data_IF_075987445867
#
_entry.id   IF_075987445867
#
_cell.length_a   1.000
_cell.length_b   1.000
_cell.length_c   1.000
_cell.angle_alpha   90.00
_cell.angle_beta   90.00
_cell.angle_gamma   90.00
#
_symmetry.space_group_name_H-M   'P 1'
#
loop_
_entity.id
_entity.type
_entity.pdbx_description
1 polymer ?
#
# COMPACT_ATOMS: atom_id res chain seq x y z
N UNK A 1 -22.87 -91.01 -27.28
CA UNK A 1 -22.16 -92.63 -26.71
C UNK A 1 -21.36 -92.21 -25.76
N UNK A 2 -22.34 -92.95 -24.77
CA UNK A 2 -21.44 -93.49 -23.25
C UNK A 2 -20.10 -94.18 -24.19
N UNK A 3 -19.23 -93.34 -23.22
CA UNK A 3 -17.72 -94.16 -22.72
C UNK A 3 -17.77 -94.26 -21.50
N UNK A 4 -17.14 -95.48 -21.19
CA UNK A 4 -17.22 -96.25 -19.98
C UNK A 4 -15.84 -95.22 -19.32
N UNK A 5 -16.28 -94.47 -18.70
CA UNK A 5 -15.14 -93.43 -17.96
C UNK A 5 -13.89 -93.88 -17.31
N UNK A 6 -14.24 -95.84 -17.06
CA UNK A 6 -13.16 -96.32 -16.45
C UNK A 6 -12.15 -96.96 -17.82
N UNK A 7 -12.59 -97.09 -18.80
CA UNK A 7 -11.96 -97.41 -19.81
C UNK A 7 -10.56 -97.22 -20.14
N UNK A 8 -9.48 -97.73 -20.26
CA UNK A 8 -8.09 -97.57 -20.45
C UNK A 8 -7.95 -97.64 -22.12
N UNK A 9 -7.45 -96.55 -22.64
CA UNK A 9 -6.74 -96.79 -23.20
C UNK A 9 -5.32 -96.08 -23.14
N UNK A 10 -5.03 -96.19 -24.55
CA UNK A 10 -3.03 -95.74 -24.79
C UNK A 10 -2.91 -94.48 -25.17
N UNK A 11 -2.87 -93.51 -24.08
CA UNK A 11 -2.08 -92.08 -23.96
C UNK A 11 -1.01 -91.69 -24.58
N UNK A 12 -0.54 -90.88 -25.37
CA UNK A 12 -1.43 -90.30 -26.33
C UNK A 12 -2.37 -91.38 -27.11
N UNK A 13 -3.32 -90.61 -27.33
CA UNK A 13 -4.61 -91.73 -28.23
C UNK A 13 -3.66 -92.36 -29.81
N UNK A 14 -4.24 -93.47 -29.53
CA UNK A 14 -3.51 -94.27 -31.15
C UNK A 14 -5.14 -95.09 -31.65
N UNK A 15 -4.51 -95.45 -32.63
CA UNK A 15 -5.66 -96.40 -33.23
C UNK A 15 -4.30 -97.34 -33.83
N UNK A 16 -4.99 -98.82 -34.10
CA UNK A 16 -4.28 -99.54 -34.41
C UNK A 16 -4.53 -99.93 -35.66
N UNK A 17 -4.01 -100.51 -36.96
CA UNK A 17 -3.97 -100.77 -38.46
C UNK A 17 -3.40 -101.52 -39.02
N UNK A 18 -4.51 -102.90 -39.00
CA UNK A 18 -3.96 -104.16 -39.49
C UNK A 18 -4.22 -104.30 -40.47
N UNK A 19 -3.49 -105.82 -41.15
CA UNK A 19 -4.09 -106.71 -42.45
C UNK A 19 -3.30 -105.70 -43.64
N UNK A 20 -2.18 -104.45 -43.19
CA UNK A 20 -1.66 -103.72 -44.42
C UNK A 20 -1.05 -104.85 -45.28
N UNK A 21 -1.26 -104.43 -46.87
CA UNK A 21 -0.53 -105.44 -48.01
C UNK A 21 0.90 -105.07 -47.73
N UNK A 22 1.81 -105.76 -47.73
CA UNK A 22 3.61 -106.37 -47.82
C UNK A 22 3.42 -107.05 -49.01
N UNK A 23 5.02 -106.96 -49.69
CA UNK A 23 5.62 -107.67 -50.73
C UNK A 23 6.33 -108.11 -50.16
N UNK A 24 7.28 -108.85 -50.80
CA UNK A 24 8.60 -110.04 -50.04
C UNK A 24 9.45 -109.55 -51.19
N UNK A 25 9.97 -108.65 -50.97
CA UNK A 25 11.03 -108.47 -52.04
C UNK A 25 12.58 -108.17 -51.66
N UNK A 26 13.89 -109.58 -52.30
CA UNK A 26 14.79 -109.80 -51.79
C UNK A 26 14.80 -110.10 -50.14
N UNK A 27 13.96 -110.95 -50.41
CA UNK A 27 14.02 -111.57 -48.76
C UNK A 27 13.23 -110.43 -47.39
N UNK A 28 13.11 -109.34 -47.96
CA UNK A 28 12.52 -108.59 -46.39
C UNK A 28 10.86 -108.28 -47.16
N UNK A 29 10.35 -108.05 -45.96
CA UNK A 29 8.79 -107.28 -46.32
C UNK A 29 9.04 -105.80 -46.69
N UNK A 30 8.22 -105.44 -47.57
CA UNK A 30 8.28 -104.15 -47.76
C UNK A 30 6.51 -103.56 -48.08
N UNK A 31 6.43 -102.09 -47.48
CA UNK A 31 4.85 -101.88 -47.73
C UNK A 31 4.98 -100.09 -47.78
N UNK A 32 3.77 -100.10 -48.04
CA UNK A 32 3.44 -98.68 -48.44
C UNK A 32 3.82 -97.61 -47.14
N UNK A 33 4.31 -96.59 -47.37
CA UNK A 33 4.25 -95.85 -46.45
C UNK A 33 3.35 -95.22 -46.17
N UNK A 34 3.08 -94.84 -44.37
CA UNK A 34 1.98 -94.53 -44.17
C UNK A 34 1.73 -93.18 -44.06
N UNK A 35 2.41 -92.17 -44.55
CA UNK A 35 1.72 -91.25 -45.46
C UNK A 35 0.46 -90.83 -46.39
N UNK A 36 0.60 -91.94 -47.41
CA UNK A 36 -0.53 -92.10 -47.80
C UNK A 36 -2.12 -92.62 -47.34
N UNK A 37 -1.87 -93.27 -46.37
CA UNK A 37 -2.64 -93.75 -45.75
C UNK A 37 -3.12 -92.60 -44.52
N UNK A 38 -2.40 -91.76 -43.97
CA UNK A 38 -2.37 -90.66 -43.16
C UNK A 38 -3.23 -89.61 -43.93
N UNK A 39 -3.01 -89.87 -45.53
CA UNK A 39 -4.06 -88.64 -46.48
C UNK A 39 -5.70 -89.14 -46.32
N UNK A 40 -5.47 -90.38 -46.72
CA UNK A 40 -7.05 -90.94 -46.60
C UNK A 40 -7.79 -90.45 -45.23
N UNK A 41 -6.98 -91.04 -44.18
CA UNK A 41 -7.68 -90.66 -43.27
C UNK A 41 -8.04 -89.53 -42.82
N UNK A 42 -7.30 -88.80 -43.38
CA UNK A 42 -7.68 -86.76 -43.01
C UNK A 42 -8.52 -86.61 -43.92
N UNK A 43 -8.72 -86.58 -45.18
CA UNK A 43 -10.02 -87.14 -46.30
C UNK A 43 -11.58 -87.26 -45.50
N UNK A 44 -11.25 -88.66 -44.78
CA UNK A 44 -12.08 -88.97 -44.32
C UNK A 44 -12.56 -88.18 -43.15
N UNK A 45 -11.84 -87.39 -42.60
CA UNK A 45 -12.43 -86.54 -40.96
C UNK A 45 -11.79 -87.30 -39.99
N UNK A 46 -10.87 -87.96 -40.02
CA UNK A 46 -10.46 -88.81 -38.61
C UNK A 46 -8.76 -88.17 -38.29
N UNK A 47 -8.73 -87.01 -39.27
CA UNK A 47 -7.84 -86.27 -38.82
C UNK A 47 -5.93 -86.56 -37.96
N UNK A 48 -5.78 -87.69 -38.37
CA UNK A 48 -4.53 -88.29 -37.50
C UNK A 48 -2.83 -87.25 -37.79
N UNK A 49 -2.47 -87.35 -36.72
CA UNK A 49 -1.09 -86.52 -36.48
C UNK A 49 -0.14 -87.38 -37.52
N UNK A 50 0.11 -88.64 -37.10
CA UNK A 50 1.11 -89.52 -37.99
C UNK A 50 0.14 -91.09 -38.27
N UNK A 51 0.52 -91.53 -39.33
CA UNK A 51 0.76 -92.59 -39.39
C UNK A 51 1.86 -93.73 -39.80
N UNK A 52 2.32 -94.57 -38.53
CA UNK A 52 3.55 -95.14 -38.29
C UNK A 52 3.61 -96.47 -38.52
N UNK A 53 4.07 -96.96 -39.93
CA UNK A 53 4.39 -98.30 -40.46
C UNK A 53 5.01 -99.05 -39.04
N UNK A 54 4.70 -100.40 -39.12
CA UNK A 54 5.82 -101.21 -37.36
C UNK A 54 6.65 -101.75 -38.56
N UNK A 55 7.91 -101.52 -37.76
CA UNK A 55 8.86 -102.82 -38.54
C UNK A 55 9.70 -104.24 -37.92
N UNK A 56 9.78 -105.19 -38.30
CA UNK A 56 10.29 -106.28 -37.49
C UNK A 56 11.52 -106.62 -37.99
N UNK A 57 12.33 -107.67 -37.87
CA UNK A 57 13.24 -108.01 -38.85
C UNK A 57 13.37 -108.57 -40.17
N UNK A 58 11.97 -108.81 -40.14
CA UNK A 58 11.89 -109.56 -41.59
C UNK A 58 11.33 -108.36 -42.40
N UNK A 59 11.24 -106.83 -41.89
CA UNK A 59 10.49 -106.00 -42.66
C UNK A 59 9.19 -104.92 -42.49
N UNK A 60 8.61 -105.00 -43.29
CA UNK A 60 7.27 -104.06 -43.10
C UNK A 60 6.36 -105.63 -42.19
N UNK A 61 5.77 -105.23 -41.26
CA UNK A 61 5.22 -105.88 -40.09
C UNK A 61 3.90 -106.41 -40.72
N UNK A 62 3.15 -105.43 -41.56
CA UNK A 62 1.36 -106.24 -41.84
C UNK A 62 0.65 -104.89 -40.76
N UNK A 63 1.55 -104.13 -40.13
CA UNK A 63 0.71 -103.37 -39.03
C UNK A 63 1.31 -101.77 -39.39
N UNK A 64 0.51 -100.54 -38.69
CA UNK A 64 0.52 -99.55 -38.67
C UNK A 64 0.13 -98.92 -37.01
N UNK A 65 0.46 -98.12 -36.61
CA UNK A 65 -0.27 -97.23 -35.37
C UNK A 65 -0.53 -95.88 -36.08
N UNK A 66 -1.78 -95.76 -35.81
CA UNK A 66 -2.26 -93.58 -35.97
C UNK A 66 -1.91 -93.31 -34.68
N UNK A 67 -1.61 -91.90 -35.05
CA UNK A 67 -1.28 -91.17 -33.52
C UNK A 67 -2.07 -90.70 -33.68
N UNK A 68 -3.27 -90.12 -32.73
CA UNK A 68 -4.03 -89.05 -32.86
C UNK A 68 -3.55 -87.66 -31.57
N UNK A 69 -4.46 -86.37 -32.30
CA UNK A 69 -4.34 -85.32 -31.08
C UNK A 69 -3.92 -85.77 -29.17
N UNK A 70 -3.18 -85.58 -28.66
CA UNK A 70 -3.10 -85.77 -27.52
C UNK A 70 -4.06 -85.08 -26.59
N UNK A 71 -5.68 -84.19 -26.76
CA UNK A 71 -6.44 -83.53 -26.51
C UNK A 71 -7.66 -84.61 -26.64
N UNK A 72 -9.22 -84.17 -25.99
CA UNK A 72 -10.18 -84.51 -26.21
C UNK A 72 -10.55 -84.22 -27.47
N UNK A 73 -9.98 -83.55 -28.47
CA UNK A 73 -10.48 -83.27 -29.66
C UNK A 73 -9.93 -84.77 -30.79
N UNK A 74 -8.54 -85.21 -30.44
CA UNK A 74 -7.86 -86.59 -30.84
C UNK A 74 -8.61 -87.72 -30.40
N UNK A 75 -8.99 -87.53 -29.21
CA UNK A 75 -9.78 -88.85 -28.53
C UNK A 75 -11.32 -89.34 -29.31
N UNK A 76 -12.12 -88.19 -29.61
CA UNK A 76 -13.04 -88.16 -30.62
C UNK A 76 -12.76 -88.55 -31.64
N UNK A 77 -12.05 -88.02 -32.70
CA UNK A 77 -11.35 -88.79 -33.88
C UNK A 77 -10.67 -89.88 -34.07
N UNK A 78 -10.06 -90.24 -32.67
CA UNK A 78 -9.81 -91.73 -32.65
C UNK A 78 -10.57 -92.60 -32.56
N UNK A 79 -11.89 -92.36 -32.07
CA UNK A 79 -13.04 -92.90 -31.55
C UNK A 79 -14.09 -93.19 -32.69
N UNK A 80 -14.10 -91.74 -33.42
CA UNK A 80 -14.89 -91.74 -35.03
C UNK A 80 -14.09 -92.68 -35.85
N UNK A 81 -12.82 -93.09 -35.92
CA UNK A 81 -11.70 -94.14 -36.51
C UNK A 81 -12.25 -95.04 -36.55
N UNK A 82 -12.47 -95.70 -35.32
CA UNK A 82 -12.84 -96.97 -34.62
C UNK A 82 -14.35 -97.17 -35.16
N UNK A 83 -14.91 -96.73 -34.72
CA UNK A 83 -16.44 -97.00 -35.33
C UNK A 83 -16.93 -96.82 -36.56
N UNK A 84 -15.95 -96.00 -37.44
CA UNK A 84 -15.99 -96.15 -38.92
C UNK A 84 -15.36 -97.31 -39.38
N UNK A 85 -14.72 -97.90 -39.05
CA UNK A 85 -14.59 -99.45 -39.36
C UNK A 85 -15.09 -100.66 -38.90
N UNK A 86 -15.53 -100.60 -37.41
CA UNK A 86 -16.31 -101.94 -36.90
C UNK A 86 -17.89 -101.49 -37.45
N UNK A 87 -17.53 -100.41 -38.03
CA UNK A 87 -19.96 -100.39 -38.76
C UNK A 87 -19.80 -101.06 -39.91
N UNK A 88 -17.95 -100.79 -40.45
CA UNK A 88 -18.29 -102.08 -41.93
C UNK A 88 -17.56 -103.36 -41.57
N UNK A 89 -17.43 -103.97 -40.70
CA UNK A 89 -17.52 -105.31 -40.09
C UNK A 89 -15.41 -105.50 -39.91
N UNK A 90 -15.12 -104.20 -40.36
CA UNK A 90 -13.32 -104.14 -40.10
C UNK A 90 -13.28 -103.55 -39.16
N UNK A 91 -13.71 -104.01 -37.84
CA UNK A 91 -12.86 -103.83 -36.49
C UNK A 91 -12.00 -104.86 -36.23
N UNK A 92 -11.74 -104.89 -34.89
CA UNK A 92 -10.79 -105.88 -34.00
C UNK A 92 -11.13 -106.74 -34.08
N UNK A 93 -12.29 -107.54 -33.31
CA UNK A 93 -12.90 -108.49 -33.28
C UNK A 93 -13.07 -109.45 -34.57
N UNK A 94 -13.74 -108.59 -35.95
CA UNK A 94 -13.39 -109.35 -37.00
C UNK A 94 -12.51 -109.41 -37.22
N UNK A 95 -11.34 -108.93 -36.64
CA UNK A 95 -9.59 -109.58 -37.62
C UNK A 95 -9.23 -110.63 -36.80
N UNK A 96 -9.59 -110.78 -35.85
CA UNK A 96 -9.19 -111.84 -34.96
C UNK A 96 -10.26 -113.25 -35.21
N UNK A 97 -11.55 -112.94 -35.58
CA UNK A 97 -12.16 -114.02 -35.68
C UNK A 97 -12.16 -114.77 -37.42
N UNK A 98 -11.58 -113.70 -38.33
CA UNK A 98 -11.56 -114.44 -39.87
C UNK A 98 -10.76 -115.56 -39.91
N UNK A 99 -11.23 -116.37 -40.47
CA UNK A 99 -10.32 -117.10 -41.17
C UNK A 99 -9.58 -116.92 -42.43
N UNK A 100 -10.36 -116.11 -43.57
CA UNK A 100 -9.74 -115.38 -44.43
C UNK A 100 -9.72 -113.82 -44.67
N UNK A 101 -8.63 -112.97 -44.30
CA UNK A 101 -8.58 -111.07 -44.25
C UNK A 101 -9.11 -110.96 -45.45
N UNK A 102 -8.97 -111.55 -46.81
CA UNK A 102 -8.45 -110.92 -47.72
C UNK A 102 -7.57 -109.25 -47.41
N UNK A 103 -7.91 -108.33 -48.33
CA UNK A 103 -7.12 -107.50 -48.93
C UNK A 103 -7.71 -106.02 -48.39
N UNK A 104 -8.82 -106.39 -46.80
CA UNK A 104 -9.61 -105.47 -46.52
C UNK A 104 -8.28 -105.11 -44.81
N UNK A 105 -8.22 -104.07 -44.74
CA UNK A 105 -7.64 -103.33 -43.52
C UNK A 105 -8.53 -103.48 -42.51
N UNK A 106 -8.13 -103.57 -41.35
CA UNK A 106 -8.89 -103.66 -39.65
C UNK A 106 -8.46 -102.27 -38.85
N UNK A 107 -9.15 -102.10 -38.58
CA UNK A 107 -8.67 -100.57 -37.73
C UNK A 107 -9.33 -100.67 -36.20
N UNK A 108 -9.00 -100.36 -34.99
CA UNK A 108 -9.40 -99.98 -33.54
C UNK A 108 -8.63 -99.57 -32.64
N UNK A 109 -9.28 -98.46 -31.90
CA UNK A 109 -8.13 -97.70 -30.93
C UNK A 109 -7.65 -98.78 -30.13
N UNK A 110 -6.19 -98.26 -29.99
CA UNK A 110 -5.50 -98.97 -29.19
C UNK A 110 -5.68 -99.30 -27.35
N UNK A 111 -6.11 -100.44 -26.77
CA UNK A 111 -6.35 -100.36 -25.85
C UNK A 111 -5.79 -100.60 -24.79
N UNK A 112 -5.78 -101.38 -23.54
CA UNK A 112 -5.19 -102.09 -22.40
C UNK A 112 -4.93 -104.07 -23.06
N UNK A 113 -5.36 -104.17 -23.87
CA UNK A 113 -5.20 -105.66 -24.67
C UNK A 113 -4.17 -105.50 -25.72
N UNK A 114 -3.96 -104.36 -26.44
CA UNK A 114 -3.08 -104.30 -27.06
C UNK A 114 -1.90 -103.52 -26.88
N UNK A 115 -1.90 -103.23 -25.74
CA UNK A 115 -0.48 -102.32 -25.29
C UNK A 115 0.13 -103.60 -24.24
N UNK A 116 -0.53 -104.62 -24.18
CA UNK A 116 0.33 -105.64 -23.20
C UNK A 116 0.63 -107.17 -24.41
N UNK A 117 0.03 -106.61 -25.91
CA UNK A 117 0.01 -107.71 -26.26
C UNK A 117 1.40 -107.73 -26.74
N UNK A 118 2.24 -109.56 -26.81
CA UNK A 118 3.57 -109.82 -27.01
C UNK A 118 3.76 -109.94 -28.77
N UNK A 119 3.37 -108.74 -29.22
CA UNK A 119 4.11 -108.46 -30.62
C UNK A 119 4.42 -106.93 -30.81
N UNK A 120 4.50 -106.62 -31.86
CA UNK A 120 5.23 -105.28 -32.52
C UNK A 120 4.45 -104.54 -32.23
N UNK A 121 3.10 -104.56 -31.83
CA UNK A 121 1.91 -103.36 -31.74
C UNK A 121 2.36 -103.20 -30.45
N UNK A 122 1.98 -104.34 -29.38
CA UNK A 122 2.01 -103.80 -27.86
C UNK A 122 3.44 -103.25 -27.69
N UNK A 123 5.03 -103.92 -28.21
CA UNK A 123 5.98 -103.18 -28.19
C UNK A 123 6.44 -101.68 -28.48
N UNK A 124 5.28 -101.43 -29.31
CA UNK A 124 5.58 -100.08 -29.95
C UNK A 124 4.55 -99.51 -29.02
N UNK A 125 3.81 -99.73 -28.96
CA UNK A 125 2.26 -98.97 -28.17
C UNK A 125 3.31 -98.47 -26.35
N UNK A 126 3.94 -100.10 -25.83
CA UNK A 126 4.83 -99.69 -24.32
C UNK A 126 6.15 -98.63 -24.32
N UNK A 127 6.60 -98.04 -25.53
CA UNK A 127 7.51 -97.39 -26.50
C UNK A 127 7.02 -95.93 -26.52
N UNK A 128 5.33 -95.65 -26.71
CA UNK A 128 5.15 -94.47 -27.22
C UNK A 128 3.69 -94.22 -26.65
N UNK A 129 3.46 -94.54 -25.79
CA UNK A 129 2.22 -94.34 -24.58
C UNK A 129 2.22 -94.79 -24.01
N UNK A 130 1.18 -94.31 -22.38
CA UNK A 130 1.02 -95.16 -21.16
C UNK A 130 -0.57 -95.46 -21.36
N UNK A 131 -0.61 -95.92 -20.20
CA UNK A 131 -2.10 -96.93 -20.18
C UNK A 131 -2.77 -95.92 -19.46
N UNK A 132 -4.22 -95.08 -19.41
CA UNK A 132 -4.44 -93.59 -19.08
C UNK A 132 -5.90 -93.92 -19.15
N UNK A 133 -6.99 -93.76 -18.18
CA UNK A 133 -8.24 -93.82 -17.90
C UNK A 133 -8.37 -92.11 -18.57
N UNK A 134 -10.33 -92.30 -18.80
CA UNK A 134 -10.90 -91.03 -19.12
C UNK A 134 -10.97 -90.15 -17.91
N UNK A 135 -11.27 -90.82 -16.86
CA UNK A 135 -11.16 -90.05 -15.44
C UNK A 135 -9.86 -89.63 -14.87
N UNK A 136 -8.79 -90.11 -15.07
CA UNK A 136 -7.40 -89.95 -14.94
C UNK A 136 -7.28 -88.77 -15.74
N UNK A 137 -7.07 -88.61 -16.98
CA UNK A 137 -7.10 -87.56 -17.75
C UNK A 137 -7.98 -86.34 -17.65
N UNK A 138 -9.19 -86.34 -17.07
CA UNK A 138 -10.22 -85.46 -16.74
C UNK A 138 -9.91 -84.50 -15.80
N UNK A 139 -9.50 -85.59 -14.62
CA UNK A 139 -8.63 -85.10 -13.45
C UNK A 139 -7.51 -83.89 -13.43
N UNK A 140 -6.69 -84.92 -14.23
CA UNK A 140 -5.67 -83.97 -14.69
C UNK A 140 -5.47 -82.64 -15.31
N UNK A 141 -6.75 -82.47 -16.53
CA UNK A 141 -6.72 -81.63 -17.20
C UNK A 141 -7.23 -80.33 -16.39
N UNK A 142 -8.72 -80.70 -15.66
CA UNK A 142 -9.21 -79.88 -14.50
C UNK A 142 -8.16 -79.59 -13.50
N UNK A 143 -7.08 -80.15 -12.91
CA UNK A 143 -6.38 -79.59 -11.77
C UNK A 143 -5.11 -78.70 -12.86
N UNK A 144 -4.76 -78.86 -13.91
CA UNK A 144 -4.24 -78.10 -14.49
C UNK A 144 -4.49 -76.84 -14.69
N UNK A 145 -6.34 -76.91 -15.12
CA UNK A 145 -6.52 -75.39 -15.59
C UNK A 145 -7.22 -74.58 -14.16
N UNK A 146 -7.19 -75.45 -13.13
CA UNK A 146 -7.88 -75.04 -11.84
C UNK A 146 -5.95 -73.80 -11.37
N UNK A 147 -4.99 -74.60 -11.40
CA UNK A 147 -3.77 -74.13 -11.06
C UNK A 147 -3.38 -72.76 -12.12
N UNK A 148 -4.03 -72.87 -13.01
CA UNK A 148 -3.89 -71.66 -13.97
C UNK A 148 -4.55 -70.64 -14.04
N UNK A 149 -6.54 -71.06 -13.52
CA UNK A 149 -7.06 -69.89 -13.04
C UNK A 149 -6.02 -69.54 -11.62
N UNK A 150 -6.32 -69.79 -10.96
CA UNK A 150 -5.99 -69.70 -9.74
C UNK A 150 -4.73 -68.78 -9.75
N UNK A 151 -3.64 -68.76 -10.48
CA UNK A 151 -2.40 -68.52 -11.09
C UNK A 151 -2.74 -66.77 -11.34
N UNK A 152 -3.85 -66.83 -12.41
CA UNK A 152 -4.16 -65.77 -13.15
C UNK A 152 -4.96 -64.81 -12.07
N UNK A 153 -5.83 -65.16 -11.37
CA UNK A 153 -6.92 -64.68 -9.89
C UNK A 153 -5.24 -63.71 -9.08
N UNK A 154 -4.91 -64.70 -8.42
CA UNK A 154 -3.81 -63.92 -7.72
C UNK A 154 -3.10 -62.65 -8.19
N UNK A 155 -2.61 -63.16 -9.66
CA UNK A 155 -2.23 -61.64 -10.49
C UNK A 155 -3.03 -61.14 -10.47
N UNK A 156 -3.90 -60.59 -10.83
CA UNK A 156 -5.10 -59.94 -11.29
C UNK A 156 -5.53 -59.28 -10.27
N UNK A 157 -5.61 -59.70 -8.84
CA UNK A 157 -5.84 -59.31 -7.32
C UNK A 157 -4.57 -58.37 -7.06
N UNK A 158 -3.30 -58.68 -7.05
CA UNK A 158 -2.09 -58.31 -6.91
C UNK A 158 -2.34 -56.76 -8.11
N UNK A 159 -2.26 -56.69 -9.48
CA UNK A 159 -2.76 -55.42 -10.07
C UNK A 159 -3.78 -55.26 -9.52
N UNK A 160 -5.01 -54.92 -9.11
CA UNK A 160 -5.96 -54.20 -8.56
C UNK A 160 -5.69 -53.85 -7.58
N UNK A 161 -5.06 -53.99 -6.38
CA UNK A 161 -4.45 -53.35 -5.37
C UNK A 161 -3.19 -52.65 -5.62
N UNK A 162 -2.30 -52.90 -6.45
CA UNK A 162 -1.34 -52.15 -7.16
C UNK A 162 -1.79 -50.55 -7.65
N UNK A 163 -2.82 -51.03 -8.57
CA UNK A 163 -3.58 -49.84 -9.22
C UNK A 163 -4.21 -48.60 -8.02
N UNK A 164 -5.04 -49.54 -6.70
CA UNK A 164 -5.22 -48.49 -6.03
C UNK A 164 -4.67 -47.56 -5.23
N UNK A 165 -3.18 -48.22 -4.99
CA UNK A 165 -1.69 -48.05 -4.00
C UNK A 165 -1.88 -46.53 -5.27
N UNK A 166 -1.33 -46.71 -6.67
CA UNK A 166 -1.15 -45.60 -7.41
C UNK A 166 -1.87 -44.67 -7.35
N UNK A 167 -3.09 -44.91 -7.45
CA UNK A 167 -3.97 -44.00 -7.46
C UNK A 167 -4.70 -43.30 -6.24
N UNK A 168 -4.40 -43.95 -5.04
CA UNK A 168 -4.18 -43.23 -3.77
C UNK A 168 -3.09 -42.47 -3.69
N UNK A 169 -2.16 -42.79 -3.78
CA UNK A 169 -0.82 -41.89 -3.67
C UNK A 169 -0.41 -40.76 -4.49
N UNK A 170 -1.42 -40.79 -5.71
CA UNK A 170 -1.67 -39.89 -6.29
C UNK A 170 -2.60 -38.45 -6.81
N UNK A 171 -3.13 -39.01 -5.73
CA UNK A 171 -4.38 -38.09 -5.38
C UNK A 171 -3.31 -37.15 -4.19
N UNK A 172 -2.56 -38.19 -3.36
CA UNK A 172 -1.99 -37.51 -1.98
C UNK A 172 -1.06 -36.25 -2.14
N UNK A 173 -0.36 -37.14 -3.50
CA UNK A 173 0.77 -36.04 -3.66
C UNK A 173 0.52 -35.09 -4.29
N UNK A 174 -0.51 -35.14 -5.61
CA UNK A 174 -2.08 -34.25 -5.78
C UNK A 174 -2.60 -33.08 -4.86
N UNK A 175 -3.08 -33.12 -3.92
CA UNK A 175 -3.72 -32.47 -2.67
C UNK A 175 -2.39 -31.91 -1.92
N UNK A 176 -1.65 -32.18 -1.39
CA UNK A 176 0.17 -32.48 -0.87
C UNK A 176 0.48 -30.81 -1.85
N UNK A 177 0.69 -31.19 -3.51
CA UNK A 177 1.14 -29.87 -4.04
C UNK A 177 -0.13 -28.74 -3.57
N UNK A 178 -1.23 -28.73 -4.18
CA UNK A 178 -1.93 -27.25 -4.02
C UNK A 178 -2.22 -27.07 -2.71
N UNK A 179 -1.76 -27.79 -1.55
CA UNK A 179 -1.77 -26.97 -0.65
C UNK A 179 -1.07 -26.26 -0.20
N UNK A 180 0.53 -26.81 -0.46
CA UNK A 180 1.62 -26.12 -0.78
C UNK A 180 1.56 -24.80 -1.91
N UNK A 181 1.16 -24.89 -2.66
CA UNK A 181 0.66 -23.68 -4.02
C UNK A 181 -0.30 -22.62 -2.99
N UNK A 182 -1.39 -23.05 -2.37
CA UNK A 182 -2.08 -22.20 -1.79
C UNK A 182 -1.52 -21.37 -0.37
N UNK A 183 -0.78 -22.19 0.25
CA UNK A 183 0.03 -21.93 1.10
C UNK A 183 0.98 -20.44 0.72
N UNK A 184 1.67 -20.68 -0.28
CA UNK A 184 2.68 -19.88 -0.60
C UNK A 184 1.43 -18.41 -1.02
N UNK A 185 1.04 -18.43 -2.02
CA UNK A 185 -0.18 -17.47 -2.45
C UNK A 185 -0.97 -16.72 -1.27
N UNK A 186 -1.22 -17.63 -0.04
CA UNK A 186 -1.73 -16.80 0.97
C UNK A 186 -0.63 -15.97 1.45
N UNK A 187 0.45 -16.22 1.32
CA UNK A 187 1.70 -15.51 2.29
C UNK A 187 2.16 -14.07 1.13
N UNK A 188 2.08 -14.31 -0.02
CA UNK A 188 2.22 -13.18 -1.31
C UNK A 188 1.48 -12.25 -1.08
N UNK A 189 -0.08 -12.76 -1.01
CA UNK A 189 -1.37 -11.90 -0.24
C UNK A 189 -1.86 -11.07 0.64
N UNK A 190 -0.69 -11.80 1.75
CA UNK A 190 -0.12 -10.68 3.49
C UNK A 190 0.85 -9.96 3.06
N UNK A 191 1.97 -10.32 2.20
CA UNK A 191 2.74 -9.26 2.32
C UNK A 191 2.47 -8.50 1.31
N UNK A 192 1.72 -8.27 0.28
CA UNK A 192 1.05 -7.18 -0.86
C UNK A 192 0.00 -6.23 0.28
N UNK A 193 -0.81 -7.03 0.70
CA UNK A 193 -1.46 -6.56 1.59
C UNK A 193 -0.47 -5.50 2.92
N UNK A 194 0.59 -5.89 3.76
CA UNK A 194 0.96 -4.73 4.30
C UNK A 194 1.71 -3.60 3.96
N UNK A 195 1.97 -3.99 2.15
CA UNK A 195 2.90 -2.94 1.85
C UNK A 195 2.38 -1.94 1.12
N UNK A 196 0.59 -2.33 0.99
CA UNK A 196 -0.72 -1.08 0.24
C UNK A 196 -0.70 -0.64 1.73
N UNK A 197 -0.85 -1.48 2.98
CA UNK A 197 -1.60 -0.58 4.23
C UNK A 197 -0.06 0.52 4.40
N UNK A 198 1.05 -0.01 4.43
CA UNK A 198 1.94 1.23 4.13
C UNK A 198 2.19 2.27 3.16
N UNK A 199 2.06 2.26 2.75
CA UNK A 199 1.42 3.47 1.12
C UNK A 199 0.21 3.92 1.73
N UNK A 200 -1.07 3.41 2.05
CA UNK A 200 -2.09 4.29 2.30
C UNK A 200 -1.41 5.09 3.60
N UNK A 201 -0.61 4.46 4.48
CA UNK A 201 -0.07 5.66 5.51
C UNK A 201 0.58 6.57 5.13
N UNK A 202 1.47 6.27 4.27
CA UNK A 202 2.26 7.58 3.42
C UNK A 202 1.80 8.47 2.92
N UNK A 203 0.51 8.28 2.07
CA UNK A 203 -0.21 9.03 1.38
C UNK A 203 -0.81 9.74 2.25
N UNK A 204 -1.83 9.22 3.12
CA UNK A 204 -2.32 9.93 4.06
C UNK A 204 -1.51 11.57 5.03
N UNK A 205 -0.09 10.56 5.22
CA UNK A 205 0.62 11.78 5.90
C UNK A 205 1.57 12.63 5.06
N UNK A 206 1.22 12.33 3.73
CA UNK A 206 1.86 13.06 2.29
C UNK A 206 0.64 14.35 2.50
N UNK A 207 -0.95 13.93 2.42
CA UNK A 207 -1.98 14.86 2.17
C UNK A 207 -1.75 15.80 3.41
N UNK A 208 -1.62 15.49 4.48
CA UNK A 208 -1.95 16.23 5.49
C UNK A 208 -0.87 17.25 5.83
N UNK A 209 0.50 16.99 5.16
CA UNK A 209 1.62 17.96 4.86
C UNK A 209 1.50 19.08 3.63
N UNK A 210 0.25 18.32 2.56
CA UNK A 210 0.09 19.18 1.48
C UNK A 210 -0.82 20.34 1.94
N UNK A 211 -1.63 19.69 2.56
CA UNK A 211 -2.97 20.89 3.38
C UNK A 211 -1.91 22.08 4.09
N UNK A 212 -1.25 21.75 5.10
CA UNK A 212 -0.21 22.71 5.99
C UNK A 212 -0.20 23.06 4.89
N UNK A 213 0.74 23.00 4.42
CA UNK A 213 1.90 24.00 3.09
C UNK A 213 0.50 25.02 2.83
N UNK A 214 -0.71 23.97 2.08
CA UNK A 214 -1.39 25.02 1.29
C UNK A 214 -2.11 26.62 2.51
N UNK A 215 -2.31 26.08 3.87
CA UNK A 215 -2.47 26.95 4.90
C UNK A 215 -1.73 28.00 4.85
N UNK A 216 -0.60 27.07 4.79
CA UNK A 216 0.78 27.93 5.47
C UNK A 216 0.81 29.40 3.91
N UNK A 217 1.08 28.73 2.97
CA UNK A 217 0.96 29.69 1.73
C UNK A 217 -0.03 30.83 1.69
N UNK A 218 -1.40 30.35 2.53
CA UNK A 218 -2.58 31.84 2.37
C UNK A 218 -2.26 32.18 3.56
N UNK A 219 -1.52 31.85 4.32
CA UNK A 219 -1.39 33.05 5.58
C UNK A 219 -0.20 34.08 5.60
N UNK A 220 0.54 32.98 4.22
CA UNK A 220 1.83 34.40 4.25
C UNK A 220 1.29 35.61 3.45
N UNK A 221 0.13 35.09 2.10
CA UNK A 221 -0.34 35.63 0.83
C UNK A 221 -0.88 36.97 2.00
N UNK A 222 -1.79 36.54 3.04
CA UNK A 222 -2.51 37.15 3.84
C UNK A 222 -1.97 38.55 4.50
N UNK A 223 -0.56 37.72 5.21
CA UNK A 223 0.29 38.86 5.55
C UNK A 223 1.13 39.37 5.08
N UNK A 224 1.67 39.06 3.81
CA UNK A 224 2.14 39.86 2.92
C UNK A 224 1.23 41.35 2.50
N UNK A 225 0.16 41.07 2.15
CA UNK A 225 -1.28 41.70 1.98
C UNK A 225 -1.26 42.97 2.99
N UNK A 226 -1.44 42.45 4.20
CA UNK A 226 -1.61 43.42 5.32
C UNK A 226 -0.23 44.05 5.52
N UNK A 227 0.80 43.73 5.40
CA UNK A 227 2.15 44.45 5.44
C UNK A 227 1.80 45.82 4.18
N UNK A 228 1.66 45.20 3.28
CA UNK A 228 1.93 45.88 2.01
C UNK A 228 0.07 47.45 1.92
N UNK A 229 -0.34 46.85 3.19
CA UNK A 229 -1.40 47.93 3.28
C UNK A 229 -0.81 49.33 4.52
N UNK A 230 -0.09 48.50 5.36
CA UNK A 230 0.48 49.44 6.58
C UNK A 230 1.63 50.12 6.04
N UNK A 231 2.17 49.70 5.18
CA UNK A 231 3.31 50.31 4.23
C UNK A 231 2.59 51.61 3.52
N UNK A 232 1.42 51.29 3.08
CA UNK A 232 0.60 52.29 1.87
C UNK A 232 -0.05 53.32 3.11
N UNK A 233 -0.43 52.81 4.42
CA UNK A 233 -1.01 53.72 5.24
C UNK A 233 0.19 54.76 5.60
N UNK A 234 1.54 54.08 5.65
CA UNK A 234 2.23 55.07 7.00
C UNK A 234 2.93 56.08 5.51
N UNK A 235 3.08 55.70 4.44
CA UNK A 235 3.26 57.26 3.07
C UNK A 235 2.28 57.88 3.27
N UNK A 236 0.86 57.45 3.55
CA UNK A 236 0.12 58.22 2.84
C UNK A 236 -0.13 59.91 4.49
N UNK A 237 0.18 58.93 5.78
CA UNK A 237 0.26 59.69 6.55
C UNK A 237 1.78 60.65 6.61
N UNK A 238 2.81 59.75 5.93
CA UNK A 238 4.19 61.01 5.99
C UNK A 238 3.68 62.13 4.94
N UNK A 239 3.43 61.82 4.09
CA UNK A 239 2.31 62.58 2.87
C UNK A 239 1.61 63.89 3.91
N UNK A 240 0.51 63.35 4.39
CA UNK A 240 0.07 64.54 4.88
C UNK A 240 1.37 65.28 6.30
N UNK A 241 1.74 64.57 7.26
CA UNK A 241 2.87 65.39 7.84
C UNK A 241 3.77 66.23 7.11
N UNK A 242 3.73 65.83 5.85
CA UNK A 242 4.75 66.83 4.93
C UNK A 242 4.08 67.80 4.41
N UNK A 243 2.60 68.03 4.05
CA UNK A 243 2.10 69.28 3.96
C UNK A 243 1.44 70.15 4.68
N UNK A 244 1.43 69.10 6.42
CA UNK A 244 1.22 70.24 7.22
C UNK A 244 2.35 70.75 7.50
N UNK A 245 3.70 70.25 7.57
CA UNK A 245 5.19 71.14 7.62
C UNK A 245 4.83 72.36 6.67
N UNK A 246 4.65 72.00 5.08
CA UNK A 246 5.09 73.03 3.93
C UNK A 246 3.97 73.97 4.99
N UNK A 247 2.41 73.89 5.39
CA UNK A 247 1.80 75.06 5.55
C UNK A 247 2.05 75.52 6.80
N UNK A 248 2.74 75.36 7.89
CA UNK A 248 3.46 75.74 9.04
C UNK A 248 4.50 76.51 8.35
N UNK A 249 4.89 75.99 7.38
CA UNK A 249 6.68 76.99 6.73
C UNK A 249 5.64 78.05 6.38
N UNK A 250 4.67 78.19 5.44
CA UNK A 250 3.65 79.17 4.70
C UNK A 250 3.51 80.11 6.17
N UNK A 251 2.73 79.60 6.97
CA UNK A 251 2.56 80.43 8.32
C UNK A 251 3.26 81.28 8.48
N UNK A 252 4.32 80.42 9.39
CA UNK A 252 5.98 81.20 9.60
C UNK A 252 6.12 82.41 8.71
N UNK A 253 6.36 82.50 7.47
CA UNK A 253 6.57 83.34 6.42
C UNK A 253 5.87 84.08 6.00
N UNK A 254 4.62 83.92 6.72
CA UNK A 254 3.23 85.35 6.89
C UNK A 254 3.58 85.94 7.81
N UNK A 255 4.10 85.51 9.28
CA UNK A 255 4.23 86.00 10.58
C UNK A 255 5.29 86.83 10.41
N UNK A 256 6.48 86.60 10.05
CA UNK A 256 7.50 87.10 9.80
C UNK A 256 7.67 88.30 9.26
N UNK A 257 6.93 88.42 7.92
CA UNK A 257 6.05 89.82 7.47
C UNK A 257 6.00 89.99 8.28
N UNK A 258 4.62 90.15 8.81
CA UNK A 258 4.11 90.99 9.65
C UNK A 258 4.99 91.34 10.22
N UNK A 259 5.83 90.76 11.32
CA UNK A 259 6.86 91.61 12.37
C UNK A 259 7.70 93.09 11.70
N UNK A 260 8.20 92.40 10.43
CA UNK A 260 9.33 93.54 10.25
C UNK A 260 8.04 94.54 9.68
N UNK A 261 6.67 94.73 8.95
CA UNK A 261 5.62 95.64 8.70
C UNK A 261 5.79 96.45 10.32
N UNK A 262 5.17 95.60 11.30
CA UNK A 262 5.37 95.86 12.52
C UNK A 262 6.78 96.93 13.03
N UNK A 263 7.51 96.15 12.36
CA UNK A 263 9.00 97.33 13.08
C UNK A 263 8.90 98.30 12.18
N UNK A 264 8.64 98.44 11.51
CA UNK A 264 8.85 99.64 10.23
C UNK A 264 7.59 101.08 11.01
N UNK A 265 6.49 100.36 11.62
CA UNK A 265 5.40 101.17 12.32
C UNK A 265 5.94 101.90 13.60
N UNK A 266 6.68 101.11 14.24
CA UNK A 266 7.25 101.17 15.49
C UNK A 266 8.30 102.58 15.34
N UNK A 267 9.67 102.34 14.19
CA UNK A 267 10.59 103.74 13.70
C UNK A 267 9.75 104.31 13.30
N UNK A 268 8.51 104.26 12.42
CA UNK A 268 7.94 105.68 11.74
C UNK A 268 7.21 106.54 13.34
N UNK A 269 6.97 105.61 14.36
CA UNK A 269 6.35 106.21 15.44
C UNK A 269 7.23 107.06 16.36
N UNK A 270 8.66 106.43 16.74
CA UNK A 270 9.78 106.76 17.09
C UNK A 270 10.03 108.31 16.28
N UNK A 271 10.17 108.32 14.86
CA UNK A 271 10.46 109.02 13.93
C UNK A 271 9.41 110.73 14.53
N UNK A 272 8.03 110.16 14.64
CA UNK A 272 6.91 111.07 14.77
C UNK A 272 7.54 111.92 16.01
N UNK A 273 7.34 111.30 17.10
CA UNK A 273 8.00 111.12 18.54
C UNK A 273 9.32 112.32 18.52
N UNK A 274 9.90 111.81 17.66
CA UNK A 274 11.77 112.76 17.90
C UNK A 274 11.21 114.37 16.96
N UNK A 275 10.09 114.17 15.97
CA UNK A 275 9.57 115.46 15.02
C UNK A 275 8.77 116.51 16.21
N UNK A 276 7.97 115.62 16.66
CA UNK A 276 7.39 116.02 18.07
C UNK A 276 8.08 117.05 18.98
N UNK A 277 8.74 116.51 19.76
CA UNK A 277 10.20 117.24 20.21
C UNK A 277 11.10 118.27 19.52
N UNK A 278 11.26 118.07 18.68
CA UNK A 278 11.83 118.95 17.59
C UNK A 278 10.78 120.43 17.47
N UNK A 279 9.38 120.08 17.31
CA UNK A 279 8.51 120.94 17.09
C UNK A 279 8.20 121.66 17.96
N UNK A 280 8.02 121.19 19.78
CA UNK A 280 8.26 121.23 20.94
C UNK A 280 9.38 122.64 21.30
N UNK A 281 10.65 121.91 20.61
CA UNK A 281 11.93 122.82 20.93
C UNK A 281 11.96 124.31 20.49
N UNK A 282 11.37 124.15 18.48
CA UNK A 282 11.61 125.40 17.87
C UNK A 282 10.30 126.22 18.57
N UNK A 283 8.99 125.93 19.17
CA UNK A 283 7.97 126.41 19.79
C UNK A 283 8.25 127.20 21.36
N UNK A 284 9.33 126.76 21.98
CA UNK A 284 9.66 127.28 22.85
C UNK A 284 10.99 128.33 22.45
N UNK A 285 11.82 128.29 22.02
CA UNK A 285 12.58 129.27 21.34
C UNK A 285 12.23 130.00 20.89
N UNK A 286 11.14 130.07 19.67
CA UNK A 286 10.14 131.63 19.40
C UNK A 286 9.14 132.04 20.52
N UNK A 287 8.87 131.24 21.44
CA UNK A 287 8.67 131.99 23.04
C UNK A 287 9.17 132.91 23.54
N UNK A 288 10.73 132.34 23.32
CA UNK A 288 11.37 133.28 24.68
C UNK A 288 12.01 133.90 23.67
N UNK A 289 11.61 134.63 22.52
CA UNK A 289 11.87 135.69 21.62
C UNK A 289 11.37 136.81 21.66
N UNK A 290 9.75 136.35 22.21
CA UNK A 290 8.80 137.40 22.31
C UNK A 290 9.13 138.48 23.83
N UNK A 291 10.29 139.71 23.67
CA UNK A 291 10.34 140.40 23.52
C UNK A 291 10.53 142.00 22.77
N UNK A 292 10.00 141.88 21.64
CA UNK A 292 9.45 142.95 20.67
C UNK A 292 9.89 142.21 19.03
N UNK A 293 8.72 142.25 18.66
CA UNK A 293 8.62 142.68 16.80
C UNK A 293 7.67 141.62 16.16
N UNK A 294 6.53 142.24 15.52
CA UNK A 294 5.63 141.66 14.12
C UNK A 294 5.05 140.73 13.85
N UNK A 295 3.87 141.00 13.49
CA UNK A 295 2.61 139.77 12.90
C UNK A 295 2.77 138.99 12.29
N UNK A 296 3.83 139.15 11.08
CA UNK A 296 4.39 138.01 10.60
C UNK A 296 4.88 136.48 11.45
N UNK A 297 5.40 136.68 12.69
CA UNK A 297 5.88 136.04 13.72
C UNK A 297 5.06 135.14 14.07
N UNK A 298 3.78 135.96 14.63
CA UNK A 298 2.37 135.29 15.04
C UNK A 298 1.78 134.20 13.75
N UNK A 299 1.86 134.81 12.92
CA UNK A 299 1.44 133.61 11.56
C UNK A 299 1.94 132.68 11.87
N UNK A 300 3.32 132.22 12.06
CA UNK A 300 4.43 131.17 11.61
C UNK A 300 4.11 130.75 13.17
N UNK A 301 3.85 131.17 14.30
CA UNK A 301 3.67 130.61 15.66
C UNK A 301 1.92 129.76 15.62
N UNK A 302 1.20 130.73 14.78
CA UNK A 302 -0.22 129.79 14.81
C UNK A 302 -0.08 128.44 13.67
N UNK A 303 0.96 128.47 12.47
CA UNK A 303 1.04 127.42 11.90
C UNK A 303 1.76 126.34 12.41
N UNK A 304 2.94 126.63 13.45
CA UNK A 304 3.53 125.54 14.07
C UNK A 304 2.51 124.78 15.31
N UNK A 305 1.32 126.35 15.61
CA UNK A 305 0.89 125.80 16.89
C UNK A 305 -0.11 124.82 16.33
N UNK A 306 -1.07 124.50 15.36
CA UNK A 306 -1.53 124.07 14.58
C UNK A 306 -1.22 122.49 14.07
N UNK A 307 0.14 122.62 13.76
CA UNK A 307 1.02 121.28 12.82
C UNK A 307 1.43 120.44 14.00
N UNK A 308 1.68 121.20 15.64
CA UNK A 308 1.77 120.24 16.73
C UNK A 308 0.93 119.85 17.20
N UNK A 309 -0.13 120.63 17.41
CA UNK A 309 -1.81 119.66 18.09
C UNK A 309 -2.25 119.11 16.71
N UNK A 310 -2.11 118.73 15.73
CA UNK A 310 -2.47 118.37 14.43
C UNK A 310 -1.11 116.41 15.03
N UNK A 311 -0.26 116.67 14.99
CA UNK A 311 0.54 115.69 14.96
C UNK A 311 0.66 115.38 16.82
N UNK A 312 0.29 115.99 18.09
CA UNK A 312 -0.24 115.64 19.27
C UNK A 312 -1.09 115.10 19.11
N UNK A 313 -2.42 114.78 18.60
CA UNK A 313 -3.72 114.38 17.98
C UNK A 313 -3.35 113.31 17.37
N UNK A 314 -3.17 112.73 16.75
CA UNK A 314 -2.66 111.84 16.07
C UNK A 314 -1.66 110.57 17.20
N UNK A 315 -0.31 111.08 17.59
CA UNK A 315 0.23 110.38 18.45
C UNK A 315 -0.85 109.96 20.04
N UNK A 316 -1.71 111.24 20.17
CA UNK A 316 -2.65 110.54 20.94
C UNK A 316 -4.04 109.25 20.88
N UNK A 317 -4.27 109.30 19.40
CA UNK A 317 -4.91 108.08 18.76
C UNK A 317 -4.29 107.00 19.06
N UNK A 318 -2.88 107.12 18.65
CA UNK A 318 -2.24 105.92 18.17
C UNK A 318 -1.72 105.04 19.86
N UNK A 319 -1.52 106.19 20.93
CA UNK A 319 -1.51 105.50 22.31
C UNK A 319 -2.68 104.83 22.99
N UNK A 320 -3.85 105.39 22.28
CA UNK A 320 -5.42 104.81 22.62
C UNK A 320 -5.18 103.64 22.08
N UNK A 321 -4.92 103.37 20.90
CA UNK A 321 -4.98 102.58 20.20
C UNK A 321 -3.90 101.34 20.69
N UNK A 322 -2.68 101.86 20.79
CA UNK A 322 -1.84 100.70 21.90
C UNK A 322 -2.40 100.05 23.21
N UNK A 323 -2.78 101.01 23.58
CA UNK A 323 -3.37 100.72 25.27
C UNK A 323 -4.25 99.46 25.06
N UNK A 324 -5.43 99.64 24.06
CA UNK A 324 -6.65 99.03 23.58
C UNK A 324 -6.02 97.70 23.23
N UNK A 325 -4.72 97.49 22.11
CA UNK A 325 -4.39 96.16 21.95
C UNK A 325 -3.76 95.39 22.77
N UNK A 326 -2.98 96.46 24.03
CA UNK A 326 -2.42 95.33 25.03
C UNK A 326 -3.54 94.92 25.84
N UNK A 327 -4.78 95.69 26.02
CA UNK A 327 -5.49 94.88 26.71
C UNK A 327 -6.27 93.88 26.21
N UNK A 328 -6.53 93.88 24.82
CA UNK A 328 -7.03 92.39 23.93
C UNK A 328 -5.85 91.44 24.29
N UNK A 329 -4.41 91.55 23.76
CA UNK A 329 -3.60 90.87 23.95
C UNK A 329 -3.54 90.18 25.68
N UNK A 330 -4.08 90.81 26.59
CA UNK A 330 -4.05 90.37 27.82
C UNK A 330 -5.02 89.54 27.88
N UNK A 331 -6.38 90.02 27.69
CA UNK A 331 -7.93 89.24 27.75
C UNK A 331 -7.61 87.70 26.97
N UNK A 332 -6.98 87.65 25.26
CA UNK A 332 -6.78 86.38 25.10
C UNK A 332 -5.83 85.83 25.78
N UNK A 333 -4.78 86.15 26.46
CA UNK A 333 -3.86 84.99 27.38
C UNK A 333 -4.58 84.70 28.14
N UNK A 334 -5.34 85.39 29.29
CA UNK A 334 -6.27 85.18 30.10
C UNK A 334 -7.13 83.99 29.40
N UNK A 335 -7.72 84.28 28.58
CA UNK A 335 -8.86 82.80 27.93
C UNK A 335 -8.04 82.09 28.00
N UNK A 336 -6.66 81.68 27.47
CA UNK A 336 -6.50 80.47 26.99
C UNK A 336 -5.52 80.28 28.33
N UNK A 337 -4.99 80.56 29.21
CA UNK A 337 -4.61 80.36 30.64
C UNK A 337 -6.06 79.78 31.64
N UNK A 338 -7.17 80.24 31.24
CA UNK A 338 -8.07 79.53 32.12
C UNK A 338 -8.89 78.62 31.48
N UNK A 339 -8.49 77.89 30.21
CA UNK A 339 -9.21 76.97 29.24
C UNK A 339 -8.08 76.08 29.56
N UNK A 340 -6.48 76.38 30.14
CA UNK A 340 -5.84 75.43 29.95
C UNK A 340 -6.00 74.78 31.68
N UNK A 341 -6.24 75.61 32.24
CA UNK A 341 -6.75 75.22 33.88
C UNK A 341 -7.74 74.21 34.31
N UNK A 342 -9.08 74.70 33.01
CA UNK A 342 -9.77 74.09 33.58
C UNK A 342 -9.60 72.24 32.53
N UNK A 343 -9.15 72.38 31.54
CA UNK A 343 -8.42 70.82 31.08
C UNK A 343 -7.93 70.21 32.62
N UNK A 344 -7.00 70.53 32.89
CA UNK A 344 -5.90 70.34 34.16
C UNK A 344 -6.82 69.68 35.04
N UNK A 345 -7.98 70.88 35.63
CA UNK A 345 -9.13 69.84 36.69
C UNK A 345 -9.55 69.01 35.70
N UNK A 346 -10.02 69.03 34.99
CA UNK A 346 -11.37 67.96 34.08
C UNK A 346 -10.08 66.29 33.75
N UNK A 347 -9.10 66.62 33.73
CA UNK A 347 -7.72 65.21 33.36
C UNK A 347 -7.93 65.16 34.93
N UNK A 348 -8.01 65.88 36.19
CA UNK A 348 -7.77 65.31 37.25
C UNK A 348 -8.81 63.92 37.86
N UNK A 349 -10.64 64.71 37.33
CA UNK A 349 -10.96 63.79 37.35
C UNK A 349 -11.28 62.78 36.80
N UNK A 350 -11.11 62.59 35.67
CA UNK A 350 -11.27 61.63 34.72
C UNK A 350 -10.31 60.53 35.18
N UNK A 351 -9.05 61.15 35.89
CA UNK A 351 -8.05 59.89 36.27
C UNK A 351 -8.37 59.20 37.96
N UNK A 352 -9.36 59.84 38.63
CA UNK A 352 -9.86 59.59 40.01
C UNK A 352 -11.01 59.09 39.86
N UNK A 353 -11.86 58.87 38.75
CA UNK A 353 -13.15 58.34 38.46
C UNK A 353 -12.76 56.92 37.24
N UNK A 354 -12.36 56.47 36.56
CA UNK A 354 -11.90 55.67 35.87
C UNK A 354 -10.76 54.97 35.68
N UNK A 355 -11.21 53.40 36.34
CA UNK A 355 -9.98 52.60 36.47
C UNK A 355 -9.05 52.41 35.17
N UNK A 356 -9.47 52.94 34.49
CA UNK A 356 -8.40 52.65 32.94
C UNK A 356 -7.65 53.72 32.67
N UNK A 357 -7.21 54.65 33.31
CA UNK A 357 -6.61 55.52 33.35
C UNK A 357 -5.96 55.93 34.58
N UNK A 358 -4.66 55.64 34.60
CA UNK A 358 -3.56 56.18 35.07
C UNK A 358 -2.88 57.24 35.10
N UNK A 359 -2.47 57.85 36.36
CA UNK A 359 -1.36 58.84 35.85
C UNK A 359 0.00 58.17 36.15
N UNK A 360 0.92 59.22 35.08
CA UNK A 360 2.06 58.56 35.16
C UNK A 360 2.79 59.15 36.70
N UNK A 361 3.60 58.15 36.75
CA UNK A 361 3.91 57.84 38.63
C UNK A 361 3.47 57.65 39.67
N UNK A 362 1.86 56.92 39.36
CA UNK A 362 1.13 56.53 40.19
C UNK A 362 1.38 55.39 40.88
N UNK A 363 1.73 55.22 42.21
CA UNK A 363 2.36 54.11 43.18
C UNK A 363 0.74 53.04 43.27
N UNK A 364 1.05 51.70 43.12
CA UNK A 364 0.02 50.70 43.69
C UNK A 364 -0.08 50.18 44.94
N UNK A 365 -0.60 50.99 45.68
CA UNK A 365 -0.24 50.76 47.27
C UNK A 365 -0.82 49.14 47.61
N UNK A 366 -1.41 48.26 46.87
CA UNK A 366 -1.53 46.97 47.28
C UNK A 366 -0.07 46.22 46.68
N UNK A 367 0.62 46.58 46.10
CA UNK A 367 2.47 46.19 45.89
C UNK A 367 3.02 46.46 47.40
N UNK A 368 3.01 47.80 47.83
CA UNK A 368 3.77 48.06 49.23
C UNK A 368 3.11 47.28 50.43
N UNK A 369 1.93 47.20 50.65
CA UNK A 369 0.79 46.68 51.34
C UNK A 369 1.39 45.10 51.13
N UNK A 370 1.87 43.90 49.96
CA UNK A 370 2.14 42.53 49.99
C UNK A 370 3.69 42.76 50.58
N UNK A 371 4.44 43.97 50.15
CA UNK A 371 5.93 43.65 50.38
C UNK A 371 5.88 44.13 52.03
N UNK A 372 5.06 44.90 52.62
CA UNK A 372 5.11 45.28 54.31
C UNK A 372 4.87 43.79 54.70
N UNK A 373 3.70 43.13 54.41
CA UNK A 373 3.37 41.51 55.17
C UNK A 373 5.00 40.63 54.77
N UNK A 374 5.72 40.66 54.28
CA UNK A 374 6.83 39.68 54.21
C UNK A 374 7.58 40.10 55.49
N UNK A 375 7.92 41.77 56.09
CA UNK A 375 8.41 41.62 57.08
C UNK A 375 8.13 41.89 58.57
N UNK A 376 6.64 42.42 58.19
CA UNK A 376 5.68 43.00 59.68
C UNK A 376 4.02 41.98 59.99
N UNK A 377 3.72 42.23 60.65
CA UNK A 377 2.49 41.11 61.20
C UNK A 377 1.36 42.13 61.80
N UNK A 378 0.27 42.03 61.58
CA UNK A 378 -1.15 42.45 62.42
C UNK A 378 -1.29 44.02 61.33
N UNK A 379 -1.62 44.56 63.02
CA UNK A 379 -2.00 46.15 62.05
C UNK A 379 -1.07 46.82 61.78
N UNK A 380 0.30 46.61 61.85
CA UNK A 380 1.52 47.37 61.82
C UNK A 380 1.82 47.01 59.87
N UNK A 381 1.32 46.13 59.50
CA UNK A 381 1.74 46.30 57.77
C UNK A 381 0.86 47.15 57.35
N UNK A 382 -0.11 47.78 57.68
CA UNK A 382 -0.92 48.63 56.39
C UNK A 382 -0.14 49.73 57.30
N UNK A 383 0.23 50.22 58.20
CA UNK A 383 0.79 51.93 58.54
C UNK A 383 2.58 51.83 57.92
N UNK A 384 2.92 50.23 57.87
CA UNK A 384 3.81 50.49 57.20
C UNK A 384 4.08 50.67 55.46
N UNK A 385 3.43 49.64 55.02
CA UNK A 385 3.05 49.97 53.63
C UNK A 385 2.44 51.47 53.28
N UNK A 386 1.88 51.66 54.11
CA UNK A 386 1.90 53.34 54.04
C UNK A 386 2.18 54.18 54.25
N UNK A 387 3.24 54.35 55.31
CA UNK A 387 4.63 54.91 55.51
C UNK A 387 5.70 54.80 54.45
N UNK A 388 5.44 53.15 53.69
CA UNK A 388 6.77 53.14 52.28
C UNK A 388 5.93 54.00 51.26
N UNK A 389 4.88 53.89 50.92
CA UNK A 389 4.40 54.48 49.75
C UNK A 389 4.14 55.59 49.95
N UNK A 390 4.62 56.16 50.77
CA UNK A 390 4.01 57.86 50.69
C UNK A 390 5.93 58.36 50.86
N UNK A 391 6.66 57.96 51.54
CA UNK A 391 7.67 58.02 50.74
C UNK A 391 8.51 58.15 49.39
N UNK A 392 7.98 56.70 48.72
CA UNK A 392 7.69 56.63 47.28
C UNK A 392 7.23 57.61 46.58
N UNK A 393 6.06 58.07 46.91
CA UNK A 393 5.52 59.12 46.23
C UNK A 393 5.86 60.20 46.44
N UNK A 394 6.88 60.96 47.39
CA UNK A 394 7.87 62.08 47.58
C UNK A 394 8.72 61.81 47.04
N UNK A 395 9.54 60.90 46.76
CA UNK A 395 10.90 60.50 45.66
C UNK A 395 9.95 60.36 44.72
N UNK A 396 9.36 60.29 43.71
CA UNK A 396 9.01 60.53 42.65
C UNK A 396 8.71 61.66 41.95
N UNK A 397 8.05 62.48 43.09
CA UNK A 397 8.04 64.29 42.74
C UNK A 397 8.95 64.81 42.93
N UNK A 398 10.97 64.26 43.41
CA UNK A 398 12.05 64.90 43.04
C UNK A 398 12.57 64.46 41.90
N UNK A 399 12.67 65.44 40.45
CA UNK A 399 13.29 65.23 39.40
C UNK A 399 14.83 64.64 39.67
N UNK A 400 15.14 64.71 40.65
CA UNK A 400 16.69 64.27 40.75
C UNK A 400 17.08 63.11 41.70
N UNK A 401 15.77 62.09 41.98
CA UNK A 401 15.58 60.46 42.46
C UNK A 401 16.20 59.95 41.61
N UNK A 402 16.73 59.16 41.74
CA UNK A 402 17.61 58.18 40.67
C UNK A 402 17.75 56.52 41.40
N UNK A 403 16.49 55.99 41.22
CA UNK A 403 16.49 54.90 42.40
C UNK A 403 16.46 53.58 41.67
N UNK A 404 17.61 53.33 40.65
CA UNK A 404 18.60 52.39 39.75
C UNK A 404 19.78 53.26 39.90
N UNK A 405 20.67 52.23 40.56
CA UNK A 405 22.32 52.11 40.19
C UNK A 405 22.93 52.16 38.43
N UNK A 406 23.13 53.17 38.09
CA UNK A 406 24.05 52.42 36.43
C UNK A 406 25.01 51.78 37.13
N UNK A 407 24.78 50.21 36.81
CA UNK A 407 26.47 49.59 36.69
C UNK A 407 27.15 49.53 35.97
N UNK A 408 28.31 49.72 35.25
CA UNK A 408 29.01 50.04 34.37
C UNK A 408 29.35 48.49 34.02
N UNK A 409 28.80 48.10 32.90
CA UNK A 409 29.20 46.72 32.62
C UNK A 409 30.96 46.65 32.35
N UNK A 410 31.55 45.47 32.30
CA UNK A 410 32.93 45.20 32.32
C UNK A 410 34.16 45.82 31.37
N UNK A 411 33.44 47.17 30.36
CA UNK A 411 34.39 47.44 29.02
C UNK A 411 34.23 48.58 29.41
N UNK A 412 32.98 49.44 30.63
CA UNK A 412 33.36 50.50 30.80
C UNK A 412 32.48 52.08 30.41
N UNK A 413 31.42 51.39 29.09
CA UNK A 413 30.47 52.02 28.98
C UNK A 413 29.16 51.58 29.28
N UNK A 414 28.72 53.14 29.99
CA UNK A 414 27.01 52.83 30.69
C UNK A 414 26.24 53.22 29.56
N UNK A 415 25.32 51.87 29.60
CA UNK A 415 24.16 51.79 28.68
C UNK A 415 23.22 52.83 29.53
N UNK A 416 22.77 53.71 28.73
CA UNK A 416 21.56 54.95 28.60
C UNK A 416 20.33 54.40 29.37
#
# INVERSE_FOLDING_TARGET
MEIDENEVFVWPWKGVVANIPVQRIKGKYVGESGKKFREELQSRGFNPVRVQPLWNRMGHSGFAVVDFNNDWVGLADALRFEKAYEANGQGKSAYFGARERGDKLYCWVARMDDYYAENVVGDYLKTKGDLKTLMEYEEEEKRKNGKLVASLASTVEAQEERLMEMESKNARDHLQRVSEECGRATLELEKKKNDLNELEKELKAREVKNENEAINLEKLKAEKLQNEKAIMERRRAEEKVLKLAEDHKREKEVLLRKIVELEKQIDAKQALELDIQTLRGKLEVVRRMEDGGDQQEAGKLGLIQKELKDKEEELDFLDTLNQNLIVKERRSNDELQEARKDMIEIFKELVSKSIRIKRMGELDSKAFISGAKRKHSGREVNIKAVELCTEWDSYLRDANWHPFKIVPDIDGKTMK
#
